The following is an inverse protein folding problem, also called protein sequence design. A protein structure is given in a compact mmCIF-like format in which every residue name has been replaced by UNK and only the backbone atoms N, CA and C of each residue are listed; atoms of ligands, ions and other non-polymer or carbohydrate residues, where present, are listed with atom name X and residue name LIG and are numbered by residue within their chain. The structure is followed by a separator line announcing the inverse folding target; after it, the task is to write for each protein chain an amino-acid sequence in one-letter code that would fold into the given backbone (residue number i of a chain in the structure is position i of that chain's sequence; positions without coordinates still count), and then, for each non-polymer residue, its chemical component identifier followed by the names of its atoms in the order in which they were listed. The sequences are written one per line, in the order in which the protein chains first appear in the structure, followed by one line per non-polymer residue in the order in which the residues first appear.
data_IF_433988488771
#
_entry.id   IF_433988488771
#
_cell.length_a   1.000
_cell.length_b   1.000
_cell.length_c   1.000
_cell.angle_alpha   90.00
_cell.angle_beta   90.00
_cell.angle_gamma   90.00
#
_symmetry.space_group_name_H-M   'P 1'
#
loop_
_entity.id
_entity.type
_entity.pdbx_description
1 polymer ?
#
# COMPACT_ATOMS: atom_id res chain seq x y z
N UNK A 1 -20.89 -10.10 22.50
CA UNK A 1 -20.59 -8.73 22.07
C UNK A 1 -20.40 -8.60 20.46
N UNK A 2 -20.76 -8.92 19.41
CA UNK A 2 -19.72 -8.36 18.26
C UNK A 2 -19.18 -7.30 18.07
N UNK A 3 -18.02 -7.73 18.56
CA UNK A 3 -17.27 -5.78 18.63
C UNK A 3 -17.30 -6.45 16.72
N UNK A 4 -17.83 -5.09 16.43
CA UNK A 4 -17.64 -4.13 14.82
C UNK A 4 -16.51 -4.49 14.77
N UNK A 5 -15.54 -4.97 13.76
CA UNK A 5 -14.43 -4.99 13.31
C UNK A 5 -14.62 -3.91 12.54
N UNK A 6 -13.54 -3.03 12.81
CA UNK A 6 -13.13 -1.90 12.60
C UNK A 6 -13.00 -1.91 11.01
N UNK A 7 -13.37 -1.04 10.06
CA UNK A 7 -13.04 -0.64 8.71
C UNK A 7 -11.85 -0.75 8.26
N UNK A 8 -11.32 -1.34 7.35
CA UNK A 8 -9.86 -0.70 6.81
C UNK A 8 -9.87 0.87 6.87
N UNK A 9 -11.01 1.59 6.57
CA UNK A 9 -10.34 3.69 6.63
C UNK A 9 -10.55 3.36 8.24
N UNK A 10 -10.80 3.00 9.09
CA UNK A 10 -11.03 3.00 10.37
C UNK A 10 -9.85 2.51 10.95
N UNK A 11 -9.29 1.35 10.71
CA UNK A 11 -7.73 1.54 10.76
C UNK A 11 -6.61 2.25 10.46
N UNK A 12 -7.00 2.50 9.26
CA UNK A 12 -5.59 3.45 8.62
C UNK A 12 -5.90 4.86 9.69
N UNK A 13 -7.28 5.58 9.94
CA UNK A 13 -7.60 6.74 10.50
C UNK A 13 -6.95 6.49 12.16
N UNK A 14 -7.19 5.28 12.47
CA UNK A 14 -6.77 5.01 13.67
C UNK A 14 -4.78 5.02 13.81
N UNK A 15 -4.46 4.36 12.93
CA UNK A 15 -3.08 4.07 12.78
C UNK A 15 -2.21 5.77 12.43
N UNK A 16 -2.76 6.26 11.70
CA UNK A 16 -2.05 7.97 11.60
C UNK A 16 -2.40 8.91 12.88
N UNK A 17 -3.70 8.43 13.48
CA UNK A 17 -3.34 8.96 14.79
C UNK A 17 -2.50 8.49 15.79
N UNK A 18 -2.42 7.32 16.30
CA UNK A 18 -1.92 6.45 17.22
C UNK A 18 -0.31 6.68 17.08
N UNK A 19 -0.21 6.49 15.51
CA UNK A 19 1.82 6.50 15.25
C UNK A 19 2.00 7.69 15.08
N UNK A 20 1.00 8.52 14.10
CA UNK A 20 1.45 9.85 14.09
C UNK A 20 2.26 9.66 12.63
N UNK A 21 1.93 8.90 11.74
CA UNK A 21 3.03 8.04 10.72
C UNK A 21 1.96 8.28 9.51
N UNK A 22 2.81 8.78 8.61
CA UNK A 22 2.25 8.50 7.12
C UNK A 22 2.77 7.19 5.98
N UNK A 23 4.15 6.99 6.69
CA UNK A 23 4.62 6.15 6.53
C UNK A 23 4.62 4.43 6.15
N UNK A 24 4.58 3.77 5.58
CA UNK A 24 4.13 2.30 4.92
C UNK A 24 5.32 1.12 4.80
N UNK A 25 5.72 0.54 5.24
CA UNK A 25 6.63 -0.61 5.14
C UNK A 25 6.49 -1.79 4.27
N UNK A 26 6.82 -1.49 2.87
CA UNK A 26 6.71 -2.46 2.18
C UNK A 26 7.35 -4.06 1.93
N UNK A 27 7.45 -5.14 1.78
CA UNK A 27 7.89 -6.22 2.12
C UNK A 27 8.08 -7.34 0.81
N UNK A 28 9.06 -6.42 -0.41
CA UNK A 28 9.88 -6.83 -1.17
C UNK A 28 10.87 -8.10 -0.97
N UNK A 29 10.85 -9.45 -0.95
CA UNK A 29 11.90 -9.88 -0.41
C UNK A 29 12.67 -10.49 -1.50
N UNK A 30 13.83 -9.91 -2.03
CA UNK A 30 14.52 -10.59 -3.01
C UNK A 30 15.77 -11.92 -1.94
N UNK A 31 15.51 -12.71 -2.24
CA UNK A 31 16.33 -14.10 -1.71
C UNK A 31 17.92 -13.84 -1.79
N UNK A 32 18.38 -12.91 -3.08
CA UNK A 32 19.86 -12.51 -3.29
C UNK A 32 20.05 -11.54 -2.40
N UNK A 33 19.35 -10.79 -1.53
CA UNK A 33 19.93 -9.86 -1.14
C UNK A 33 19.39 -9.99 0.72
N UNK A 34 18.51 -11.13 0.91
CA UNK A 34 18.34 -11.54 2.36
C UNK A 34 20.17 -11.10 3.10
N UNK A 35 20.11 -10.98 4.59
CA UNK A 35 21.35 -11.36 5.11
C UNK A 35 21.92 -13.19 4.41
N UNK A 36 22.96 -13.86 5.15
CA UNK A 36 23.36 -15.13 4.46
C UNK A 36 23.28 -15.99 5.49
N UNK A 37 22.79 -15.56 6.27
CA UNK A 37 22.07 -16.43 8.12
C UNK A 37 20.98 -16.99 6.96
N UNK A 38 20.14 -16.21 6.45
CA UNK A 38 18.85 -16.59 5.79
C UNK A 38 18.39 -16.81 4.74
N UNK A 39 19.14 -16.90 3.42
CA UNK A 39 19.32 -17.29 2.63
C UNK A 39 19.22 -19.33 1.96
N UNK A 40 18.52 -19.36 1.40
CA UNK A 40 18.64 -21.13 0.69
C UNK A 40 17.57 -21.66 1.26
N UNK A 41 16.48 -20.80 1.94
CA UNK A 41 15.01 -21.35 2.19
C UNK A 41 13.66 -20.36 2.05
N UNK A 42 12.90 -20.98 2.37
CA UNK A 42 11.35 -19.88 1.95
C UNK A 42 11.30 -19.76 3.36
N UNK A 43 12.16 -20.30 5.00
CA UNK A 43 11.38 -19.73 6.00
C UNK A 43 12.42 -18.66 6.07
N UNK A 44 13.85 -18.40 5.55
CA UNK A 44 14.45 -17.34 5.99
C UNK A 44 13.42 -16.08 5.15
N UNK A 45 13.07 -16.35 4.27
CA UNK A 45 12.41 -15.00 3.74
C UNK A 45 11.13 -14.03 5.06
N UNK A 46 9.95 -15.72 6.15
CA UNK A 46 9.45 -15.29 6.34
C UNK A 46 10.18 -14.04 7.34
N UNK A 47 11.41 -15.17 8.56
CA UNK A 47 12.16 -14.47 9.36
C UNK A 47 12.51 -13.16 8.93
N UNK A 48 12.94 -12.88 7.80
CA UNK A 48 14.06 -11.71 7.68
C UNK A 48 12.54 -10.72 7.70
N UNK A 49 11.18 -10.87 6.83
CA UNK A 49 10.43 -9.89 6.89
C UNK A 49 9.62 -9.38 8.37
N UNK A 50 9.44 -10.58 9.35
CA UNK A 50 8.79 -10.73 10.56
C UNK A 50 9.79 -9.68 11.16
N UNK A 51 11.14 -9.93 11.13
CA UNK A 51 12.15 -9.23 12.17
C UNK A 51 12.22 -7.43 11.41
N UNK A 52 12.18 -7.13 10.45
CA UNK A 52 12.22 -6.08 9.92
C UNK A 52 10.79 -5.20 10.20
N UNK A 53 9.22 -6.18 10.17
CA UNK A 53 8.31 -5.83 10.76
C UNK A 53 8.02 -5.55 12.28
N UNK A 54 8.93 -6.18 13.09
CA UNK A 54 8.78 -6.29 14.64
C UNK A 54 9.50 -4.86 15.19
N UNK A 55 10.73 -4.44 13.82
CA UNK A 55 11.50 -3.44 14.14
C UNK A 55 11.14 -2.02 13.76
N UNK A 56 10.08 -2.53 13.25
CA UNK A 56 9.14 -0.78 12.55
C UNK A 56 8.06 -0.71 12.84
N UNK A 57 7.22 -1.60 13.65
CA UNK A 57 5.68 -1.71 13.90
C UNK A 57 5.34 -0.29 14.70
N UNK A 58 6.47 0.61 15.48
CA UNK A 58 6.16 1.84 15.90
C UNK A 58 6.33 3.22 15.30
N UNK A 59 6.70 2.59 14.02
CA UNK A 59 7.05 3.93 13.17
C UNK A 59 5.86 3.80 11.77
N UNK A 60 4.95 2.88 11.67
CA UNK A 60 3.85 2.48 10.34
C UNK A 60 2.30 2.68 10.27
N UNK A 61 1.91 3.30 9.53
CA UNK A 61 0.75 3.40 9.32
C UNK A 61 -0.01 2.28 9.24
N UNK A 62 1.14 1.08 8.14
CA UNK A 62 0.50 -0.07 7.82
C UNK A 62 1.65 -0.98 7.12
N UNK A 63 1.44 -1.75 6.99
CA UNK A 63 2.32 -3.32 5.91
C UNK A 63 1.65 -3.41 4.64
N UNK A 64 2.87 -3.67 3.67
CA UNK A 64 2.48 -3.63 3.03
C UNK A 64 3.26 -5.25 1.96
N UNK A 65 3.33 -6.33 2.06
CA UNK A 65 4.01 -7.21 1.54
C UNK A 65 3.30 -7.24 -0.18
N UNK A 66 4.07 -7.84 -0.79
CA UNK A 66 4.12 -7.58 -2.31
C UNK A 66 4.23 -9.31 -2.85
N UNK A 67 3.00 -9.88 -2.81
CA UNK A 67 2.58 -10.91 -3.15
C UNK A 67 4.12 -11.79 -4.47
N UNK A 68 4.29 -11.18 -5.38
CA UNK A 68 4.58 -11.57 -6.53
C UNK A 68 6.49 -11.92 -6.37
N UNK A 69 6.73 -11.56 -4.89
CA UNK A 69 8.05 -11.68 -4.32
C UNK A 69 7.83 -12.86 -3.39
N UNK A 70 7.04 -13.23 -3.20
CA UNK A 70 6.92 -14.85 -2.26
C UNK A 70 6.44 -15.74 -3.10
N UNK A 71 5.08 -15.56 -4.24
CA UNK A 71 4.82 -16.32 -5.10
C UNK A 71 5.94 -17.20 -6.30
N UNK A 72 6.37 -16.18 -6.67
CA UNK A 72 8.05 -16.66 -7.69
C UNK A 72 8.74 -17.45 -6.45
N UNK A 73 8.83 -17.72 -5.54
CA UNK A 73 9.87 -18.49 -4.68
C UNK A 73 9.13 -19.57 -3.94
N UNK A 74 8.03 -19.45 -4.40
CA UNK A 74 7.12 -20.88 -3.51
C UNK A 74 6.89 -20.42 -2.15
N UNK A 75 6.92 -19.72 -1.40
CA UNK A 75 6.96 -18.93 -0.14
C UNK A 75 5.16 -18.70 0.04
N UNK A 76 4.43 -18.70 -0.32
CA UNK A 76 2.87 -18.35 -0.18
C UNK A 76 2.59 -18.81 1.25
N UNK A 77 2.70 -19.89 1.87
CA UNK A 77 2.63 -19.82 3.61
C UNK A 77 3.66 -19.33 4.37
N UNK A 78 4.76 -19.10 3.68
CA UNK A 78 5.37 -17.65 4.50
C UNK A 78 4.87 -16.55 4.26
N UNK A 79 4.52 -15.89 3.26
CA UNK A 79 3.50 -14.85 3.01
C UNK A 79 1.89 -15.36 4.09
N UNK A 80 1.49 -15.99 4.03
CA UNK A 80 0.07 -16.32 5.39
C UNK A 80 0.90 -16.60 6.53
N UNK A 81 1.82 -17.24 6.97
CA UNK A 81 2.73 -16.82 8.37
C UNK A 81 2.80 -15.55 8.31
N UNK A 82 3.53 -14.83 7.84
CA UNK A 82 4.13 -13.28 8.05
C UNK A 82 2.68 -12.69 8.02
N UNK A 83 1.42 -12.74 7.31
CA UNK A 83 -0.11 -11.98 7.27
C UNK A 83 -0.85 -12.08 9.15
N UNK A 84 -0.24 -13.88 9.10
CA UNK A 84 -0.64 -13.85 10.36
C UNK A 84 -0.36 -13.32 11.74
N UNK A 85 1.10 -13.54 11.47
CA UNK A 85 2.38 -12.88 12.89
C UNK A 85 1.87 -10.93 12.77
N UNK A 86 1.86 -10.18 11.68
CA UNK A 86 1.64 -8.79 12.05
C UNK A 86 -0.43 -8.98 12.45
N UNK A 87 -0.95 -9.69 12.10
CA UNK A 87 -2.45 -9.58 12.77
C UNK A 87 -2.51 -9.91 14.36
N UNK A 88 -1.49 -11.00 14.79
CA UNK A 88 -1.87 -10.96 15.63
C UNK A 88 -0.94 -10.48 16.95
N UNK A 89 0.07 -9.81 16.36
CA UNK A 89 0.83 -8.55 17.54
C UNK A 89 0.32 -7.38 17.28
N UNK A 90 0.48 -6.86 16.21
CA UNK A 90 -0.01 -5.58 15.70
C UNK A 90 -1.58 -4.88 15.21
N UNK A 91 -2.46 -5.53 15.53
CA UNK A 91 -3.86 -5.85 15.34
C UNK A 91 -4.67 -4.44 14.89
N UNK A 92 -3.56 -3.52 15.00
CA UNK A 92 -3.86 -2.15 15.16
C UNK A 92 -2.90 -1.23 13.85
N UNK A 93 -2.66 -2.32 13.28
CA UNK A 93 -1.78 -1.63 11.66
C UNK A 93 -2.01 -2.53 10.53
N UNK A 94 -3.20 -1.97 9.78
CA UNK A 94 -3.78 -2.83 8.37
C UNK A 94 -2.46 -3.37 7.71
N UNK A 95 -3.09 -4.39 6.74
CA UNK A 95 -2.13 -5.04 6.10
C UNK A 95 -2.68 -5.14 4.73
N UNK A 96 -1.60 -4.28 3.79
CA UNK A 96 -2.39 -3.93 2.07
C UNK A 96 -1.59 -5.75 1.58
N UNK A 97 -2.12 -6.65 0.87
CA UNK A 97 -1.82 -7.60 0.26
C UNK A 97 -1.50 -6.24 -1.37
N UNK A 98 -0.41 -6.42 -1.68
CA UNK A 98 -0.14 -5.66 -3.00
C UNK A 98 0.34 -6.59 -4.14
N UNK A 99 -0.61 -7.06 -4.85
CA UNK A 99 -0.82 -8.12 -5.71
C UNK A 99 -1.81 -7.96 -7.01
N UNK A 100 -2.04 -6.23 -7.22
CA UNK A 100 -2.57 -5.63 -8.46
C UNK A 100 -3.26 -6.79 -9.13
N UNK A 101 -4.37 -7.22 -8.93
CA UNK A 101 -5.25 -8.36 -9.10
C UNK A 101 -6.05 -7.79 -10.65
N UNK A 102 -6.53 -8.61 -11.25
CA UNK A 102 -7.46 -7.89 -11.88
C UNK A 102 -8.34 -8.91 -13.19
N UNK A 103 -9.46 -9.54 -12.32
CA UNK A 103 -10.17 -10.76 -13.50
C UNK A 103 -11.75 -10.18 -13.49
N UNK A 104 -12.98 -11.13 -13.57
CA UNK A 104 -13.98 -10.45 -13.95
C UNK A 104 -14.79 -12.01 -13.22
N UNK A 105 -15.87 -11.80 -12.65
CA UNK A 105 -16.83 -13.17 -12.07
C UNK A 105 -16.47 -13.47 -11.32
N UNK A 106 -16.65 -14.87 -11.26
CA UNK A 106 -15.90 -15.98 -10.58
C UNK A 106 -14.81 -15.76 -10.19
N UNK A 107 -13.98 -15.81 -10.70
CA UNK A 107 -12.15 -15.59 -11.14
C UNK A 107 -11.80 -14.40 -10.04
N UNK A 108 -12.36 -13.26 -9.99
CA UNK A 108 -12.55 -11.95 -9.35
C UNK A 108 -12.71 -12.46 -8.14
N UNK A 109 -13.89 -12.98 -7.86
CA UNK A 109 -14.01 -13.43 -6.21
C UNK A 109 -13.50 -14.64 -5.87
N UNK A 110 -12.67 -15.51 -6.76
CA UNK A 110 -11.53 -16.16 -5.48
C UNK A 110 -10.28 -15.37 -5.57
N UNK A 111 -10.19 -14.52 -6.37
CA UNK A 111 -8.84 -13.43 -6.08
C UNK A 111 -9.64 -12.67 -5.05
N UNK A 112 -10.62 -12.34 -4.73
CA UNK A 112 -11.09 -11.49 -3.19
C UNK A 112 -11.37 -12.70 -1.62
N UNK A 113 -11.07 -13.65 -2.16
CA UNK A 113 -11.15 -15.03 -1.19
C UNK A 113 -9.91 -14.98 -0.89
N UNK A 114 -8.76 -15.56 -1.97
CA UNK A 114 -7.86 -15.47 -1.56
C UNK A 114 -6.87 -14.31 -0.58
N UNK A 115 -7.20 -12.69 -1.14
CA UNK A 115 -7.16 -11.65 -0.35
C UNK A 115 -7.23 -11.98 0.87
N UNK A 116 -8.76 -12.25 1.51
CA UNK A 116 -8.72 -11.60 2.59
C UNK A 116 -9.58 -12.82 3.16
N UNK A 117 -9.73 -13.75 2.85
CA UNK A 117 -9.93 -14.99 4.08
C UNK A 117 -8.77 -16.38 3.91
N UNK A 118 -8.07 -16.13 2.87
CA UNK A 118 -7.06 -17.08 2.84
C UNK A 118 -5.48 -15.89 3.39
N UNK A 119 -5.19 -15.27 3.03
CA UNK A 119 -4.33 -14.01 3.77
C UNK A 119 -4.77 -13.57 4.53
N UNK A 120 -5.92 -13.21 5.04
CA UNK A 120 -6.36 -12.15 6.18
C UNK A 120 -5.89 -10.50 6.37
N UNK A 121 -5.61 -10.26 4.97
CA UNK A 121 -5.40 -9.16 4.31
C UNK A 121 -6.42 -7.86 4.66
N UNK A 122 -6.56 -6.69 5.38
CA UNK A 122 -7.41 -5.91 5.33
C UNK A 122 -7.66 -4.79 4.19
N UNK A 123 -6.64 -4.98 3.44
CA UNK A 123 -6.91 -4.52 2.03
C UNK A 123 -5.72 -5.10 0.78
N UNK A 124 -6.20 -4.76 -0.35
CA UNK A 124 -5.40 -5.24 -1.56
C UNK A 124 -5.84 -4.40 -2.78
N UNK A 125 -4.49 -4.71 -3.62
CA UNK A 125 -4.50 -3.48 -4.75
C UNK A 125 -4.68 -4.58 -6.28
N UNK A 126 -5.77 -3.69 -7.00
CA UNK A 126 -6.36 -4.02 -7.77
C UNK A 126 -6.07 -3.08 -9.22
N UNK A 127 -6.38 -4.06 -10.23
CA UNK A 127 -5.95 -3.37 -11.78
C UNK A 127 -7.38 -3.14 -12.13
N UNK A 128 -7.74 -1.61 -12.24
CA UNK A 128 -9.15 -0.86 -12.79
C UNK A 128 -9.49 -1.44 -14.43
N UNK A 129 -8.32 -2.10 -15.14
CA UNK A 129 -8.27 -2.17 -16.56
C UNK A 129 -9.44 -2.59 -17.46
N UNK A 130 -10.45 -3.72 -16.56
CA UNK A 130 -11.48 -4.33 -16.74
C UNK A 130 -12.94 -3.57 -16.30
N UNK A 131 -12.87 -2.53 -16.19
CA UNK A 131 -13.88 -1.97 -15.40
C UNK A 131 -14.60 -1.83 -13.80
N UNK A 132 -15.46 -1.82 -13.48
CA UNK A 132 -16.06 -2.32 -12.06
C UNK A 132 -16.08 -3.44 -11.79
N UNK A 133 -16.34 -4.85 -12.96
CA UNK A 133 -16.51 -5.67 -12.68
C UNK A 133 -15.41 -6.52 -11.86
N UNK A 134 -14.23 -5.85 -12.42
CA UNK A 134 -12.96 -6.23 -11.34
C UNK A 134 -12.77 -5.78 -9.84
N UNK A 135 -13.63 -4.82 -9.72
CA UNK A 135 -13.52 -4.08 -8.11
C UNK A 135 -14.69 -4.81 -7.32
N UNK A 136 -16.10 -4.76 -7.78
CA UNK A 136 -17.48 -4.97 -7.36
C UNK A 136 -16.93 -6.38 -6.84
N UNK A 137 -16.55 -7.38 -6.77
CA UNK A 137 -15.96 -9.34 -6.26
C UNK A 137 -15.33 -8.47 -4.77
N UNK A 138 -14.37 -7.48 -4.86
CA UNK A 138 -13.72 -7.56 -3.60
C UNK A 138 -14.71 -6.21 -2.88
N UNK A 139 -15.20 -5.46 -2.80
CA UNK A 139 -16.13 -4.49 -2.59
C UNK A 139 -17.34 -5.30 -1.39
N UNK A 140 -17.72 -6.80 -1.96
CA UNK A 140 -18.53 -7.42 -1.33
C UNK A 140 -18.10 -8.37 0.07
N UNK A 141 -16.84 -8.23 0.60
CA UNK A 141 -16.19 -8.35 1.62
C UNK A 141 -15.69 -6.81 2.84
N UNK A 142 -17.05 -6.78 3.27
CA UNK A 142 -17.39 -5.24 4.00
C UNK A 142 -15.97 -4.99 4.98
N UNK A 143 -15.77 -3.50 4.67
CA UNK A 143 -14.72 -3.41 5.75
C UNK A 143 -13.14 -3.61 5.28
N UNK A 144 -12.98 -4.29 4.10
CA UNK A 144 -11.92 -4.60 3.75
C UNK A 144 -11.53 -3.43 3.23
N UNK A 145 -10.62 -3.38 2.20
CA UNK A 145 -10.37 -2.03 1.32
C UNK A 145 -9.46 -2.50 0.01
N UNK A 146 -9.89 -1.79 -0.89
CA UNK A 146 -9.63 -2.06 -2.26
C UNK A 146 -9.02 -0.91 -2.85
N UNK A 147 -7.59 -1.02 -3.26
CA UNK A 147 -6.62 -0.28 -3.77
C UNK A 147 -6.64 -0.11 -5.32
N UNK A 148 -7.30 0.81 -5.86
CA UNK A 148 -7.09 0.66 -7.00
C UNK A 148 -5.91 1.40 -7.89
N UNK A 149 -5.49 0.73 -8.84
CA UNK A 149 -4.16 1.19 -9.93
C UNK A 149 -4.81 2.41 -10.56
N UNK A 150 -4.41 3.69 -10.01
CA UNK A 150 -5.00 4.97 -11.02
C UNK A 150 -3.58 5.57 -11.74
N UNK A 151 -2.39 6.25 -11.09
CA UNK A 151 -1.09 6.75 -11.82
C UNK A 151 -0.19 6.18 -11.34
N UNK A 152 0.89 5.31 -11.84
CA UNK A 152 1.58 4.28 -11.73
C UNK A 152 2.51 5.14 -11.74
N UNK A 153 4.08 4.99 -11.03
CA UNK A 153 4.94 5.81 -11.14
C UNK A 153 6.07 4.91 -12.15
N UNK A 154 5.98 4.14 -12.84
CA UNK A 154 6.97 3.49 -14.01
C UNK A 154 6.60 4.49 -15.48
N UNK A 155 7.92 4.48 -15.99
CA UNK A 155 7.63 4.95 -17.18
C UNK A 155 6.48 4.47 -18.18
N UNK A 156 6.39 3.51 -18.42
CA UNK A 156 5.41 2.92 -19.20
C UNK A 156 3.74 3.49 -18.57
N UNK A 157 4.00 3.52 -17.78
CA UNK A 157 2.12 4.03 -17.17
C UNK A 157 1.27 5.36 -18.20
N UNK A 158 2.52 5.66 -18.92
CA UNK A 158 2.34 6.99 -19.84
C UNK A 158 1.74 6.78 -20.54
N UNK A 159 1.81 5.65 -21.11
CA UNK A 159 1.48 5.14 -22.45
C UNK A 159 -0.16 4.71 -22.38
N UNK A 160 -1.06 4.40 -21.36
CA UNK A 160 -2.38 4.51 -21.73
C UNK A 160 -3.01 5.78 -20.65
N UNK A 161 -2.07 5.53 -19.31
CA UNK A 161 -2.75 6.88 -18.40
C UNK A 161 -2.85 8.38 -18.29
N UNK A 162 -2.31 8.66 -19.69
CA UNK A 162 -2.28 9.90 -20.08
C UNK A 162 -2.98 9.89 -21.43
N UNK A 163 -3.77 8.79 -22.00
CA UNK A 163 -4.66 8.88 -22.94
C UNK A 163 -5.77 9.99 -22.83
N UNK A 164 -6.11 10.60 -23.63
CA UNK A 164 -7.26 11.68 -23.37
C UNK A 164 -8.60 10.80 -23.90
N UNK A 165 -9.36 10.93 -22.81
CA UNK A 165 -10.85 10.72 -23.05
C UNK A 165 -11.69 11.15 -23.26
N UNK A 166 -12.89 10.84 -23.98
CA UNK A 166 -13.81 11.40 -24.79
C UNK A 166 -14.68 11.80 -23.55
N UNK A 167 -15.53 12.72 -23.35
CA UNK A 167 -15.74 14.05 -24.07
C UNK A 167 -14.95 15.37 -23.61
N UNK A 168 -14.40 15.26 -22.19
CA UNK A 168 -13.76 15.94 -21.86
C UNK A 168 -12.07 16.44 -22.43
N UNK A 169 -11.70 15.09 -23.21
CA UNK A 169 -10.01 15.45 -23.11
C UNK A 169 -9.13 15.22 -21.96
N UNK A 170 -9.68 14.61 -20.80
CA UNK A 170 -9.23 14.60 -20.09
C UNK A 170 -8.03 13.49 -19.20
N UNK A 171 -6.91 13.45 -18.96
CA UNK A 171 -6.21 12.13 -18.79
C UNK A 171 -7.13 10.83 -18.34
N UNK A 172 -6.63 9.54 -18.60
CA UNK A 172 -7.59 8.55 -18.30
C UNK A 172 -7.20 7.98 -16.80
N UNK A 173 -6.00 8.15 -16.38
CA UNK A 173 -5.72 8.68 -14.71
C UNK A 173 -7.13 9.17 -14.03
N UNK A 174 -7.24 10.43 -14.64
CA UNK A 174 -8.00 11.16 -13.83
C UNK A 174 -9.57 10.78 -14.13
N UNK A 175 -9.74 10.37 -14.90
CA UNK A 175 -11.16 9.36 -15.27
C UNK A 175 -11.16 8.48 -14.70
N UNK A 176 -10.28 7.51 -14.31
CA UNK A 176 -9.57 6.46 -13.18
C UNK A 176 -10.49 7.19 -11.94
N UNK A 177 -9.92 8.09 -11.78
CA UNK A 177 -10.08 8.72 -9.77
C UNK A 177 -11.65 8.91 -9.91
N UNK A 178 -12.10 9.68 -11.04
CA UNK A 178 -13.75 10.18 -10.82
C UNK A 178 -14.91 9.26 -10.79
N UNK A 179 -14.14 7.87 -11.70
CA UNK A 179 -14.94 6.95 -11.40
C UNK A 179 -15.04 6.32 -9.87
N UNK A 180 -13.94 6.05 -9.62
CA UNK A 180 -13.76 5.33 -7.98
C UNK A 180 -14.10 6.52 -6.98
N UNK A 181 -14.68 7.55 -7.04
CA UNK A 181 -14.51 8.52 -6.60
C UNK A 181 -16.25 9.11 -6.39
N UNK A 182 -16.87 8.63 -7.61
CA UNK A 182 -18.58 9.06 -7.70
C UNK A 182 -19.17 7.59 -8.09
N UNK A 183 -18.45 6.87 -8.18
CA UNK A 183 -19.72 6.23 -9.23
C UNK A 183 -19.37 4.47 -7.85
N UNK A 184 -17.86 4.35 -7.97
CA UNK A 184 -17.53 2.97 -7.26
C UNK A 184 -17.04 2.56 -5.70
N UNK A 185 -17.15 3.79 -5.01
CA UNK A 185 -17.04 3.90 -3.50
C UNK A 185 -18.26 4.59 -2.77
N UNK A 186 -19.25 3.59 -3.19
CA UNK A 186 -20.38 3.65 -2.51
C UNK A 186 -20.34 3.30 -1.05
N UNK A 187 -19.76 2.16 -1.10
CA UNK A 187 -19.77 1.63 0.99
C UNK A 187 -18.37 2.07 1.59
N UNK A 188 -17.17 3.27 0.71
CA UNK A 188 -16.31 3.65 1.51
C UNK A 188 -15.17 2.85 2.16
N UNK A 189 -14.84 1.70 1.12
CA UNK A 189 -13.92 0.88 0.62
C UNK A 189 -12.90 1.38 -0.01
N UNK A 190 -12.97 2.25 -0.97
CA UNK A 190 -11.82 1.96 -2.26
C UNK A 190 -10.74 3.61 -1.63
N UNK A 191 -9.17 3.17 -2.16
CA UNK A 191 -8.33 3.81 -1.81
C UNK A 191 -7.49 3.85 -3.35
N UNK A 192 -6.72 4.69 -3.82
CA UNK A 192 -6.06 4.65 -4.95
C UNK A 192 -4.24 4.73 -4.63
N UNK A 193 -3.73 4.22 -5.95
CA UNK A 193 -2.33 4.12 -5.75
C UNK A 193 -2.45 4.94 -6.97
N UNK A 194 -1.21 6.30 -6.22
CA UNK A 194 -0.76 7.37 -6.97
C UNK A 194 1.11 7.60 -6.88
N UNK A 195 1.86 7.25 -7.75
CA UNK A 195 2.94 7.53 -7.60
C UNK A 195 3.25 9.01 -7.12
N UNK A 196 4.28 8.71 -6.41
CA UNK A 196 5.39 10.03 -6.14
C UNK A 196 6.21 10.72 -6.64
N UNK A 197 6.54 9.89 -8.09
CA UNK A 197 7.41 10.92 -9.14
C UNK A 197 7.01 11.92 -9.58
N UNK A 198 6.12 11.85 -9.60
CA UNK A 198 4.87 13.50 -10.28
C UNK A 198 4.26 13.82 -9.24
N UNK A 199 4.04 15.06 -8.30
CA UNK A 199 3.32 15.74 -7.23
C UNK A 199 2.07 16.71 -7.79
N UNK A 200 2.58 17.09 -8.73
CA UNK A 200 1.30 18.04 -9.41
C UNK A 200 0.18 16.75 -9.96
N UNK A 201 0.87 15.69 -10.53
CA UNK A 201 -0.34 13.93 -10.37
C UNK A 201 -1.38 13.88 -9.02
N UNK A 202 -0.02 13.98 -8.13
CA UNK A 202 -1.57 13.38 -6.96
C UNK A 202 -2.14 14.69 -6.28
N UNK A 203 -1.61 16.46 -6.63
CA UNK A 203 -2.19 17.62 -7.00
C UNK A 203 -4.13 17.20 -7.25
N UNK A 204 -3.88 16.96 -8.81
CA UNK A 204 -4.52 16.63 -9.21
C UNK A 204 -5.96 15.58 -9.03
N UNK A 205 -5.36 14.83 -8.55
CA UNK A 205 -6.03 12.98 -8.25
C UNK A 205 -6.76 14.09 -6.47
N UNK A 206 -6.01 13.96 -5.86
CA UNK A 206 -6.64 14.61 -4.23
C UNK A 206 -7.63 15.60 -4.49
N UNK A 207 -7.51 16.83 -5.73
CA UNK A 207 -8.44 17.77 -6.04
C UNK A 207 -9.84 16.81 -6.15
N UNK A 208 -9.88 15.67 -6.96
CA UNK A 208 -11.05 14.94 -6.95
C UNK A 208 -11.60 14.35 -5.85
N UNK A 209 -10.63 13.10 -5.14
CA UNK A 209 -11.06 12.30 -4.47
C UNK A 209 -11.52 12.85 -2.77
N UNK A 210 -11.28 13.87 -2.48
CA UNK A 210 -11.33 14.41 -1.31
C UNK A 210 -10.47 13.86 -0.55
N UNK A 211 -11.01 12.55 0.99
CA UNK A 211 -10.23 12.55 1.93
C UNK A 211 -10.22 10.79 1.51
N UNK A 212 -10.31 10.56 0.25
CA UNK A 212 -10.15 9.08 0.06
C UNK A 212 -8.84 8.32 0.43
N UNK A 213 -7.85 7.02 1.15
CA UNK A 213 -6.96 6.95 1.25
C UNK A 213 -5.92 6.94 -0.18
N UNK A 214 -4.62 7.04 -0.22
CA UNK A 214 -4.01 7.34 -1.37
C UNK A 214 -2.33 6.50 -0.90
N UNK A 215 -2.16 5.35 -1.84
CA UNK A 215 -1.49 4.52 -1.28
C UNK A 215 0.13 5.05 -2.12
N UNK A 216 0.84 5.81 -2.28
CA UNK A 216 1.32 6.21 -2.86
C UNK A 216 3.06 5.45 -2.72
N UNK A 217 3.74 4.27 -3.75
CA UNK A 217 4.80 4.28 -4.28
C UNK A 217 5.83 5.24 -4.53
N UNK A 218 7.27 5.05 -4.21
CA UNK A 218 7.89 5.89 -5.17
C UNK A 218 9.15 6.37 -4.68
N UNK A 219 8.85 6.84 -3.11
CA UNK A 219 9.50 7.41 -2.24
C UNK A 219 11.10 6.84 -2.02
N UNK A 220 12.14 7.48 -2.22
CA UNK A 220 13.32 7.28 -1.63
C UNK A 220 14.22 6.43 -3.28
N UNK A 221 13.67 5.22 -3.13
CA UNK A 221 14.85 4.47 -4.18
C UNK A 221 13.69 4.74 -5.79
N UNK A 222 12.95 5.41 -5.99
CA UNK A 222 12.49 5.83 -7.36
C UNK A 222 12.68 7.75 -7.27
N UNK A 223 13.18 8.05 -6.56
CA UNK A 223 13.48 9.69 -6.59
C UNK A 223 12.48 10.67 -5.99
N UNK A 224 10.97 10.27 -5.01
CA UNK A 224 9.86 10.78 -5.49
C UNK A 224 10.68 11.36 -4.13
N UNK A 225 10.49 13.30 -4.29
CA UNK A 225 10.87 14.08 -3.19
C UNK A 225 9.91 14.09 -2.04
N UNK A 226 10.14 13.80 -0.83
CA UNK A 226 9.34 13.80 0.29
C UNK A 226 8.22 15.28 0.30
N UNK A 227 9.14 16.24 0.32
CA UNK A 227 8.02 17.24 0.60
C UNK A 227 7.53 17.61 -0.25
N UNK A 228 7.73 17.71 -1.43
CA UNK A 228 6.49 17.93 -2.86
C UNK A 228 5.22 16.67 -2.93
N UNK A 229 5.87 15.66 -2.31
CA UNK A 229 4.63 14.23 -2.41
C UNK A 229 3.66 14.99 -1.16
N UNK A 230 3.93 15.29 -0.34
CA UNK A 230 3.31 15.01 1.07
C UNK A 230 2.55 16.44 0.86
N UNK A 231 3.31 17.63 0.70
CA UNK A 231 2.46 19.07 0.18
C UNK A 231 1.36 18.48 -0.75
N UNK A 232 1.35 17.84 -1.96
CA UNK A 232 0.65 17.27 -2.89
C UNK A 232 -0.31 16.67 -2.81
N UNK A 233 -0.21 15.74 -1.32
CA UNK A 233 -1.28 14.56 -1.23
C UNK A 233 -1.91 15.35 -0.34
N UNK A 234 -1.52 16.11 0.84
CA UNK A 234 -2.14 16.20 2.09
C UNK A 234 -3.56 16.95 1.80
N UNK A 235 -4.50 16.01 3.21
CA UNK A 235 -6.01 17.02 3.25
C UNK A 235 -6.04 18.10 4.16
N UNK A 236 -6.53 19.28 3.36
CA UNK A 236 -6.22 20.54 4.20
C UNK A 236 -7.20 20.15 5.91
N UNK A 237 -6.50 20.62 6.67
CA UNK A 237 -7.05 21.19 7.77
C UNK A 237 -6.85 19.38 8.85
N UNK A 238 -6.35 18.50 8.06
CA UNK A 238 -5.73 16.57 9.09
C UNK A 238 -4.47 16.04 8.12
N UNK A 239 -3.34 17.25 8.77
CA UNK A 239 -2.51 17.01 8.67
C UNK A 239 -1.69 15.68 9.29
N UNK A 240 -0.75 14.77 8.36
CA UNK A 240 -0.40 13.52 8.41
C UNK A 240 -1.77 12.45 8.31
N UNK A 241 -2.43 12.62 7.40
CA UNK A 241 -3.53 11.87 7.21
C UNK A 241 -3.67 11.54 5.57
N UNK A 242 -4.46 10.95 4.88
CA UNK A 242 -4.86 10.35 3.90
C UNK A 242 -4.03 9.81 3.29
N UNK A 243 -2.77 9.65 3.46
CA UNK A 243 -1.90 9.19 2.71
C UNK A 243 -1.39 8.05 3.39
N UNK A 244 -0.73 7.00 2.12
CA UNK A 244 0.17 5.90 2.86
C UNK A 244 1.09 5.23 2.09
N UNK A 245 2.94 6.13 2.27
CA UNK A 245 3.60 6.44 1.82
C UNK A 245 4.72 5.41 1.82
N UNK A 246 4.35 4.42 0.28
CA UNK A 246 5.47 3.15 0.69
C UNK A 246 6.56 3.04 0.31
N UNK A 247 8.03 2.82 1.73
CA UNK A 247 8.92 2.47 1.02
C UNK A 247 9.12 1.24 1.28
N UNK A 248 9.90 0.80 0.47
CA UNK A 248 10.53 -1.10 0.38
C UNK A 248 11.78 -1.58 0.39
N UNK A 249 12.59 -1.20 -0.49
CA UNK A 249 14.20 -1.82 -0.62
C UNK A 249 15.03 -0.89 0.04
N UNK A 250 14.64 0.64 0.46
CA UNK A 250 15.05 1.43 0.95
C UNK A 250 15.23 1.22 2.71
N UNK A 251 14.37 0.67 3.31
CA UNK A 251 14.02 -0.07 4.73
C UNK A 251 14.77 -1.38 4.65
N UNK A 252 14.39 -2.19 3.89
CA UNK A 252 14.43 -3.77 3.50
C UNK A 252 16.03 -3.80 3.61
N UNK A 253 16.58 -3.05 2.76
CA UNK A 253 18.53 -3.62 2.44
C UNK A 253 19.29 -2.52 3.46
N UNK A 254 18.92 -2.24 3.73
CA UNK A 254 19.22 -1.16 4.95
C UNK A 254 21.00 -1.37 5.41
N UNK A 255 20.99 -3.04 5.62
CA UNK A 255 22.23 -3.45 5.55
C UNK A 255 22.02 -5.09 5.43
N UNK A 256 22.84 -5.63 5.15
CA UNK A 256 23.01 -6.83 4.75
C UNK A 256 23.91 -8.01 5.81
N UNK A 257 23.98 -7.31 6.87
CA UNK A 257 24.83 -8.10 7.83
C UNK A 257 23.47 -8.75 9.18
N UNK A 258 24.28 -9.29 10.03
CA UNK A 258 23.15 -9.40 10.96
C UNK A 258 22.44 -8.59 12.06
N UNK A 259 23.09 -7.18 11.50
CA UNK A 259 22.05 -5.75 11.57
C UNK A 259 21.12 -4.97 11.55
N UNK A 260 20.54 -6.31 10.33
CA UNK A 260 19.61 -5.87 8.93
C UNK A 260 18.24 -5.28 9.75
N UNK A 261 17.58 -5.79 10.97
CA UNK A 261 16.35 -5.32 11.68
C UNK A 261 16.64 -4.05 12.26
N UNK A 262 18.07 -3.58 12.90
CA UNK A 262 18.25 -2.44 13.68
C UNK A 262 18.54 -1.19 12.10
N UNK A 263 18.99 -1.89 11.23
CA UNK A 263 19.01 -0.54 10.23
C UNK A 263 18.08 -0.25 9.51
N UNK A 264 17.09 -1.40 9.25
CA UNK A 264 15.76 -1.00 8.46
C UNK A 264 15.21 -0.02 9.62
N UNK A 265 14.73 -0.27 10.92
CA UNK A 265 14.17 0.43 11.88
C UNK A 265 15.07 1.92 11.40
N UNK A 266 16.10 2.21 11.67
CA UNK A 266 17.05 3.58 11.45
C UNK A 266 16.61 4.19 10.48
N UNK A 267 16.37 3.75 9.46
CA UNK A 267 16.18 4.50 8.01
C UNK A 267 14.28 4.86 8.04
N UNK A 268 14.05 3.55 8.68
CA UNK A 268 12.22 3.69 8.81
C UNK A 268 11.56 5.14 9.62
N UNK A 269 12.39 5.58 10.69
CA UNK A 269 12.50 6.06 11.67
C UNK A 269 12.92 7.72 11.29
N UNK A 270 13.67 7.68 10.17
CA UNK A 270 14.43 9.12 9.47
C UNK A 270 13.13 9.27 8.50
N UNK A 271 12.93 8.28 7.72
CA UNK A 271 11.21 8.65 6.39
C UNK A 271 10.30 9.06 7.41
N UNK A 272 10.00 8.22 8.56
CA UNK A 272 8.48 8.87 9.48
C UNK A 272 9.01 10.57 9.52
N UNK A 273 10.32 10.70 10.26
CA UNK A 273 10.24 11.63 10.73
C UNK A 273 10.33 13.06 9.49
N UNK A 274 10.85 13.01 7.88
CA UNK A 274 10.98 13.50 7.20
C UNK A 274 9.82 13.56 6.73
N UNK A 275 8.51 12.63 6.69
CA UNK A 275 7.24 12.62 6.20
C UNK A 275 7.03 13.61 7.45
N UNK A 276 6.79 13.61 8.70
CA UNK A 276 6.17 14.17 9.40
C UNK A 276 6.70 15.45 9.55
N UNK A 277 7.45 16.15 9.18
CA UNK A 277 8.05 16.93 9.16
C UNK A 277 7.56 18.04 7.93
N UNK A 278 7.25 17.06 6.56
CA UNK A 278 6.65 17.73 5.60
C UNK A 278 5.30 17.99 5.89
N UNK A 279 4.59 16.99 6.76
CA UNK A 279 3.09 17.27 6.68
C UNK A 279 2.70 18.57 7.98
N UNK A 280 3.71 19.05 8.75
CA UNK A 280 3.30 20.43 9.60
C UNK A 280 3.74 21.69 8.40
N UNK A 281 4.49 21.53 7.38
CA UNK A 281 4.67 23.00 6.70
C UNK A 281 3.10 23.14 5.63
#
# INVERSE_FOLDING_TARGET
MNSRSNTFNQQLQSAWASQGSMLCVGFDPDPKRLPLSLQGNAEGIYEFCREVADATADLVCAFKPQFAYFASQRAEAQLEKLIKHLKDKYPHIPVILDSKRGDIGSTADHYALEAFDRYGADAVTVNPYMGFDTIEPYLKHTGKGVIVLCRTSNPGGSDLQFLNVAPNGEPLYLHVAKLAAQQWNSSDQIGLVVGATFPEEIAKVRAIVGDMPLLIPGIGAQGGDIDATVSAGKITGKPGTGMIINSSRAILYASSGADFAEAARAVAMSTRDALRAAANK
#
